data_IF_867110727713
#
_entry.id   IF_867110727713
#
_cell.length_a   1.000
_cell.length_b   1.000
_cell.length_c   1.000
_cell.angle_alpha   90.00
_cell.angle_beta   90.00
_cell.angle_gamma   90.00
#
_symmetry.space_group_name_H-M   'P 1'
#
loop_
_entity.id
_entity.type
_entity.pdbx_description
1 polymer ?
#
# COMPACT_ATOMS: atom_id res chain seq x y z
N UNK A 1 18.35 -5.69 15.52
CA UNK A 1 18.06 -5.31 14.32
C UNK A 1 16.41 -5.16 14.02
N UNK A 2 15.51 -4.58 14.73
CA UNK A 2 14.39 -4.19 14.45
C UNK A 2 14.36 -3.10 13.50
N UNK A 3 14.80 -2.02 13.58
CA UNK A 3 14.52 -0.51 13.06
C UNK A 3 14.57 -0.79 11.32
N UNK A 4 14.96 -1.90 10.77
CA UNK A 4 15.28 -1.91 9.39
C UNK A 4 13.96 -2.57 8.73
N UNK A 5 13.03 -3.42 8.88
CA UNK A 5 11.80 -4.03 9.01
C UNK A 5 10.60 -2.90 9.13
N UNK A 6 10.17 -1.56 9.64
CA UNK A 6 9.37 -0.64 9.79
C UNK A 6 10.20 -0.19 9.23
N UNK A 7 10.96 0.48 8.60
CA UNK A 7 11.52 1.53 7.60
C UNK A 7 11.24 0.86 6.10
N UNK A 8 11.33 -0.42 6.14
CA UNK A 8 10.76 -0.75 4.49
C UNK A 8 9.47 -0.74 4.30
N UNK A 9 8.76 -1.03 5.28
CA UNK A 9 7.00 -1.04 5.49
C UNK A 9 6.83 0.58 4.91
N UNK A 10 7.51 1.60 5.83
CA UNK A 10 7.26 2.58 5.65
C UNK A 10 7.59 3.42 4.00
N UNK A 11 8.61 2.68 3.80
CA UNK A 11 8.57 2.91 2.26
C UNK A 11 7.87 2.30 1.02
N UNK A 12 7.34 0.79 1.35
CA UNK A 12 6.55 0.25 0.77
C UNK A 12 5.36 1.31 0.81
N UNK A 13 4.68 1.71 2.05
CA UNK A 13 3.50 2.22 1.70
C UNK A 13 3.58 3.71 1.08
N UNK A 14 4.83 4.52 1.23
CA UNK A 14 5.10 5.21 0.29
C UNK A 14 5.02 5.49 -0.86
N UNK A 15 5.76 4.32 -1.18
CA UNK A 15 5.46 4.16 -2.91
C UNK A 15 4.29 3.82 -3.28
N UNK A 16 3.61 3.38 -2.84
CA UNK A 16 2.25 3.30 -3.07
C UNK A 16 1.11 4.10 -2.66
N UNK A 17 1.23 4.85 -2.16
CA UNK A 17 0.73 6.71 -2.11
C UNK A 17 0.77 7.18 -3.77
N UNK A 18 2.35 7.53 -3.72
CA UNK A 18 3.09 7.69 -4.71
C UNK A 18 2.17 7.21 -6.45
N UNK A 19 2.55 5.60 -6.35
CA UNK A 19 1.58 4.82 -7.04
C UNK A 19 0.16 5.38 -7.58
N UNK A 20 -0.64 5.28 -6.58
CA UNK A 20 -1.87 5.66 -6.54
C UNK A 20 -2.21 7.07 -7.15
N UNK A 21 -1.47 8.16 -6.48
CA UNK A 21 -1.50 9.47 -6.78
C UNK A 21 -1.22 9.74 -8.31
N UNK A 22 -0.41 8.91 -9.30
CA UNK A 22 -0.33 8.90 -10.46
C UNK A 22 -1.49 7.86 -11.38
N UNK A 23 -1.33 7.01 -10.73
CA UNK A 23 -2.76 6.17 -11.63
C UNK A 23 -4.15 6.67 -10.91
N UNK A 24 -4.46 7.85 -10.31
CA UNK A 24 -5.26 8.36 -10.42
C UNK A 24 -5.57 9.76 -11.52
N UNK A 25 -4.42 10.69 -11.54
CA UNK A 25 -4.43 11.54 -12.50
C UNK A 25 -4.20 10.67 -14.10
N UNK A 26 -3.83 9.59 -14.59
CA UNK A 26 -3.84 8.72 -15.53
C UNK A 26 -5.55 7.96 -15.64
N UNK A 27 -5.57 7.80 -14.66
CA UNK A 27 -7.26 7.72 -14.65
C UNK A 27 -8.55 8.27 -15.22
N UNK A 28 -7.81 9.75 -15.52
CA UNK A 28 -9.39 10.64 -15.86
C UNK A 28 -10.27 9.85 -16.98
N UNK A 29 -9.35 9.20 -17.99
CA UNK A 29 -10.12 8.56 -19.29
C UNK A 29 -10.38 7.09 -18.96
N UNK A 30 -10.14 6.87 -18.25
CA UNK A 30 -10.01 5.08 -18.07
C UNK A 30 -11.65 4.69 -17.82
N UNK A 31 -11.73 3.07 -17.87
CA UNK A 31 -12.46 2.31 -17.40
C UNK A 31 -12.99 2.53 -16.17
N UNK A 32 -14.91 2.69 -15.97
CA UNK A 32 -15.26 2.82 -14.89
C UNK A 32 -14.98 1.73 -13.59
N UNK A 33 -14.69 0.58 -13.93
CA UNK A 33 -14.24 -0.65 -13.42
C UNK A 33 -12.61 -0.82 -12.70
N UNK A 34 -11.86 0.18 -13.52
CA UNK A 34 -10.62 0.46 -13.68
C UNK A 34 -10.54 1.75 -12.23
N UNK A 35 -11.10 2.44 -12.48
CA UNK A 35 -11.53 3.59 -10.87
C UNK A 35 -12.14 3.04 -9.56
N UNK A 36 -13.26 2.03 -10.39
CA UNK A 36 -13.84 1.68 -8.90
C UNK A 36 -12.58 0.85 -8.22
N UNK A 37 -12.11 -0.57 -9.12
CA UNK A 37 -10.62 -0.81 -8.37
C UNK A 37 -9.87 -0.04 -7.89
N UNK A 38 -9.49 1.03 -8.54
CA UNK A 38 -8.08 2.13 -7.80
C UNK A 38 -8.64 2.47 -6.72
N UNK A 39 -10.07 3.04 -6.23
CA UNK A 39 -10.54 3.12 -5.44
C UNK A 39 -10.89 1.94 -4.28
N UNK A 40 -10.75 0.85 -4.38
CA UNK A 40 -11.11 0.02 -3.71
C UNK A 40 -9.41 -0.18 -2.70
N UNK A 41 -8.59 -0.67 -4.10
CA UNK A 41 -7.14 -0.54 -3.12
C UNK A 41 -6.41 0.45 -3.05
N UNK A 42 -6.97 2.02 -3.09
CA UNK A 42 -6.94 2.75 -2.18
C UNK A 42 -7.04 3.15 -0.80
N UNK A 43 -8.80 2.72 -0.56
CA UNK A 43 -9.11 2.28 0.49
C UNK A 43 -8.28 1.03 1.60
N UNK A 44 -7.73 0.01 1.13
CA UNK A 44 -6.55 -0.75 1.64
C UNK A 44 -5.52 -0.41 2.08
N UNK A 45 -4.93 0.26 1.49
CA UNK A 45 -3.79 1.70 1.34
C UNK A 45 -3.94 2.31 2.71
N UNK A 46 -4.84 3.12 2.89
CA UNK A 46 -5.32 4.30 3.89
C UNK A 46 -5.59 3.06 5.05
N UNK A 47 -6.27 2.17 4.83
CA UNK A 47 -6.01 0.96 6.11
C UNK A 47 -4.82 0.80 6.70
N UNK A 48 -3.86 0.22 6.05
CA UNK A 48 -2.50 -0.23 5.92
C UNK A 48 -1.92 0.45 6.59
N UNK A 49 -2.08 2.20 6.29
CA UNK A 49 -1.03 3.44 6.84
C UNK A 49 -1.79 3.34 8.62
N UNK A 50 -3.19 3.48 8.59
CA UNK A 50 -3.76 3.39 9.82
C UNK A 50 -3.03 2.71 10.27
N UNK A 51 -3.01 1.47 9.99
CA UNK A 51 -2.72 0.57 10.93
C UNK A 51 -1.38 0.26 11.45
N UNK A 52 -0.28 0.52 10.49
CA UNK A 52 0.82 1.02 10.54
C UNK A 52 1.71 2.00 11.35
N UNK A 53 1.03 2.91 11.35
CA UNK A 53 1.39 4.67 12.20
C UNK A 53 1.54 3.87 13.49
N UNK A 54 0.72 2.98 14.30
CA UNK A 54 0.56 2.96 16.12
C UNK A 54 1.71 1.67 16.10
N UNK A 55 1.91 0.79 15.07
CA UNK A 55 2.75 -0.52 15.09
C UNK A 55 4.38 0.16 15.00
N UNK A 56 4.72 1.13 14.48
CA UNK A 56 5.74 1.42 14.06
C UNK A 56 6.29 2.20 15.25
N UNK A 57 5.40 2.51 16.09
CA UNK A 57 5.51 3.39 17.86
C UNK A 57 5.42 2.24 18.62
N UNK A 58 5.40 0.99 18.37
CA UNK A 58 4.91 0.01 19.83
C UNK A 58 5.34 -1.23 19.61
N UNK A 59 5.92 -1.58 18.22
CA UNK A 59 6.70 -2.95 18.22
C UNK A 59 8.38 -2.48 17.88
N UNK A 60 8.68 -1.99 18.47
CA UNK A 60 10.57 -2.29 18.58
C UNK A 60 11.33 -3.84 18.45
N UNK A 61 10.52 -4.79 19.18
CA UNK A 61 11.39 -5.92 19.71
C UNK A 61 10.45 -7.24 19.54
N UNK A 62 9.09 -7.40 18.69
CA UNK A 62 8.40 -8.53 19.00
C UNK A 62 7.32 -8.81 18.12
N UNK A 63 7.31 -7.93 16.70
CA UNK A 63 6.60 -8.20 15.87
C UNK A 63 6.64 -8.54 14.12
N UNK A 64 7.65 -9.03 14.12
CA UNK A 64 8.07 -9.76 12.51
C UNK A 64 7.02 -10.21 12.25
N UNK A 65 6.20 -11.53 12.92
CA UNK A 65 4.37 -11.90 12.05
C UNK A 65 3.40 -10.65 11.40
N UNK A 66 3.24 -9.32 12.16
CA UNK A 66 3.11 -8.35 12.04
C UNK A 66 3.85 -7.38 10.81
N UNK A 67 4.79 -7.21 10.84
CA UNK A 67 5.61 -7.42 9.88
C UNK A 67 5.37 -7.63 8.53
N UNK A 68 5.53 -9.26 8.57
CA UNK A 68 4.84 -10.09 7.39
C UNK A 68 3.59 -9.92 6.68
N UNK A 69 2.58 -9.63 7.44
CA UNK A 69 1.45 -9.28 7.20
C UNK A 69 0.92 -8.40 6.51
N UNK A 70 1.51 -7.16 7.26
CA UNK A 70 1.96 -5.64 6.59
C UNK A 70 2.20 -5.62 5.20
N UNK A 71 3.29 -6.39 5.22
CA UNK A 71 4.49 -6.22 3.89
C UNK A 71 2.92 -7.64 2.59
N UNK A 72 2.53 -8.21 3.49
CA UNK A 72 1.71 -8.90 2.37
C UNK A 72 0.34 -8.01 1.60
N UNK A 73 -0.04 -7.22 2.51
CA UNK A 73 -1.04 -6.88 2.24
C UNK A 73 -0.70 -5.48 1.20
N UNK A 74 0.90 -4.94 1.60
CA UNK A 74 1.18 -3.34 1.05
C UNK A 74 1.87 -4.63 -0.99
N UNK A 75 1.98 -5.58 -0.74
CA UNK A 75 2.18 -6.19 -2.07
C UNK A 75 0.81 -6.50 -2.72
N UNK A 76 -0.06 -6.96 -2.50
CA UNK A 76 -0.91 -7.22 -2.68
C UNK A 76 -1.62 -5.97 -3.40
N UNK A 77 -1.94 -4.79 -3.44
CA UNK A 77 -2.15 -3.55 -3.05
C UNK A 77 -1.77 -2.88 -4.37
N UNK A 78 0.09 -3.16 -4.27
CA UNK A 78 1.51 -3.20 -5.50
C UNK A 78 0.91 -3.79 -6.49
N UNK A 79 0.33 -4.91 -6.89
CA UNK A 79 0.11 -6.02 -7.59
C UNK A 79 -1.21 -5.57 -8.31
N UNK A 80 -2.51 -4.74 -7.31
CA UNK A 80 -3.44 -4.21 -7.97
C UNK A 80 -3.30 -3.33 -9.07
N UNK A 81 -2.42 -1.99 -8.48
CA UNK A 81 -1.95 -1.20 -8.69
C UNK A 81 -1.02 -1.54 -10.21
N UNK A 82 -0.62 -2.41 -10.11
CA UNK A 82 -0.12 -3.18 -11.54
C UNK A 82 -0.74 -3.52 -12.32
N UNK A 83 -1.54 -4.13 -12.44
CA UNK A 83 -2.93 -4.43 -13.12
C UNK A 83 -3.61 -3.65 -13.54
N UNK A 84 -4.07 -2.47 -12.79
CA UNK A 84 -4.78 -1.39 -13.33
C UNK A 84 -4.21 -0.44 -14.42
N UNK A 85 -2.43 -0.01 -14.14
CA UNK A 85 -1.61 0.49 -14.86
C UNK A 85 -1.95 -0.57 -16.44
N UNK A 86 -1.61 -1.80 -16.25
CA UNK A 86 -1.55 -2.26 -17.60
C UNK A 86 -2.84 -2.47 -18.24
N UNK A 87 -4.15 -2.27 -17.64
CA UNK A 87 -5.31 -1.81 -18.33
C UNK A 87 -5.91 -0.63 -18.71
N UNK A 88 -5.07 0.53 -18.53
CA UNK A 88 -5.27 2.40 -18.72
C UNK A 88 -4.52 2.02 -20.13
#
# INVERSE_FOLDING_TARGET
MPASASRLISNLIDDLKEERDELTLQMHLGKQEAKSELKRLGKKLDELNTRYKPLKHAMEETGEDVWDALQLVGDEIKDGFHRIRKSL
#
